data_IF_730265089090
#
_entry.id   IF_730265089090
#
_cell.length_a   1.000
_cell.length_b   1.000
_cell.length_c   1.000
_cell.angle_alpha   90.00
_cell.angle_beta   90.00
_cell.angle_gamma   90.00
#
_symmetry.space_group_name_H-M   'P 1'
#
loop_
_entity.id
_entity.type
_entity.pdbx_description
1 polymer ?
#
# COMPACT_ATOMS: atom_id res chain seq x y z
N UNK A 1 -64.62 4.62 35.00
CA UNK A 1 -63.18 3.96 35.99
C UNK A 1 -62.53 4.32 35.13
N UNK A 2 -61.56 5.28 35.46
CA UNK A 2 -60.26 5.67 34.40
C UNK A 2 -59.01 5.16 36.14
N UNK A 3 -58.44 4.29 35.20
CA UNK A 3 -57.28 3.82 35.77
C UNK A 3 -56.23 5.45 36.02
N UNK A 4 -55.97 5.14 37.51
CA UNK A 4 -54.87 6.27 37.77
C UNK A 4 -53.63 5.63 37.22
N UNK A 5 -53.04 6.29 36.36
CA UNK A 5 -51.40 5.72 35.66
C UNK A 5 -50.16 6.52 36.59
N UNK A 6 -50.03 5.49 37.52
CA UNK A 6 -48.73 6.15 38.27
C UNK A 6 -47.31 6.46 37.44
N UNK A 7 -47.62 7.59 36.85
CA UNK A 7 -46.24 7.93 36.47
C UNK A 7 -45.36 8.00 37.11
N UNK A 8 -43.91 6.67 37.56
CA UNK A 8 -42.95 6.50 38.29
C UNK A 8 -41.81 7.46 37.53
N UNK A 9 -41.54 8.50 38.62
CA UNK A 9 -40.92 9.79 38.58
C UNK A 9 -39.27 8.61 38.73
N UNK A 10 -38.67 8.99 37.68
CA UNK A 10 -36.70 8.44 37.64
C UNK A 10 -35.90 8.99 38.54
N UNK A 11 -35.61 8.52 39.44
CA UNK A 11 -34.67 9.03 40.74
C UNK A 11 -33.23 9.36 39.88
N UNK A 12 -32.83 10.56 40.35
CA UNK A 12 -30.86 11.27 39.65
C UNK A 12 -29.94 10.47 40.06
N UNK A 13 -30.38 9.23 40.45
CA UNK A 13 -29.33 8.55 41.09
C UNK A 13 -29.35 7.66 40.18
N UNK A 14 -30.72 6.63 39.89
CA UNK A 14 -30.30 5.95 38.69
C UNK A 14 -29.66 6.66 37.33
N UNK A 15 -30.00 8.02 37.20
CA UNK A 15 -29.52 7.84 36.19
C UNK A 15 -28.18 8.46 36.02
N UNK A 16 -27.27 8.93 37.23
CA UNK A 16 -26.27 9.10 37.68
C UNK A 16 -25.43 7.85 37.25
N UNK A 17 -26.06 6.70 37.96
CA UNK A 17 -25.54 5.39 37.55
C UNK A 17 -25.05 5.01 36.30
N UNK A 18 -26.32 4.99 35.36
CA UNK A 18 -26.44 4.45 34.15
C UNK A 18 -25.21 5.67 33.56
N UNK A 19 -25.31 6.42 33.19
CA UNK A 19 -24.06 7.41 32.82
C UNK A 19 -23.07 7.15 33.28
N UNK A 20 -22.77 6.87 34.42
CA UNK A 20 -21.14 6.32 35.05
C UNK A 20 -21.15 4.81 34.28
N UNK A 21 -22.14 4.02 33.86
CA UNK A 21 -21.49 2.76 33.34
C UNK A 21 -21.40 3.30 32.10
N UNK A 22 -22.16 3.97 30.95
CA UNK A 22 -21.93 4.25 29.46
C UNK A 22 -20.51 5.00 29.46
N UNK A 23 -20.33 5.68 30.30
CA UNK A 23 -18.68 6.19 30.42
C UNK A 23 -17.33 5.35 30.47
N UNK A 24 -17.53 4.68 31.44
CA UNK A 24 -16.76 3.47 31.87
C UNK A 24 -16.52 2.72 30.13
N UNK A 25 -17.61 1.97 29.75
CA UNK A 25 -18.15 1.36 28.74
C UNK A 25 -17.38 2.21 27.53
N UNK A 26 -18.17 3.29 27.17
CA UNK A 26 -17.72 4.22 26.45
C UNK A 26 -15.97 4.06 26.12
N UNK A 27 -15.55 4.54 27.61
CA UNK A 27 -13.94 4.33 27.60
C UNK A 27 -12.99 3.55 27.09
N UNK A 28 -13.83 2.19 27.14
CA UNK A 28 -12.84 1.05 26.88
C UNK A 28 -13.40 0.82 25.25
N UNK A 29 -14.14 1.35 24.60
CA UNK A 29 -14.79 0.96 23.09
C UNK A 29 -13.84 1.95 22.64
N UNK A 30 -13.28 3.20 22.96
CA UNK A 30 -12.28 4.42 22.11
C UNK A 30 -10.69 3.44 22.01
N UNK A 31 -10.51 2.93 23.18
CA UNK A 31 -8.90 2.41 22.92
C UNK A 31 -9.08 1.81 21.95
N UNK A 32 -10.15 0.90 21.88
CA UNK A 32 -9.71 -0.79 20.73
C UNK A 32 -10.26 -0.03 19.47
N UNK A 33 -11.12 0.98 19.61
CA UNK A 33 -10.96 1.71 17.87
C UNK A 33 -9.82 1.66 16.97
N UNK A 34 -8.93 2.60 17.60
CA UNK A 34 -7.76 3.07 17.06
C UNK A 34 -6.84 1.71 16.57
N UNK A 35 -6.57 0.35 17.19
CA UNK A 35 -6.04 -0.23 16.33
C UNK A 35 -6.82 -1.07 15.32
N UNK A 36 -8.07 -1.34 15.29
CA UNK A 36 -8.80 -1.54 14.29
C UNK A 36 -9.15 -1.04 13.17
N UNK A 37 -8.83 0.50 13.50
CA UNK A 37 -9.14 1.25 12.19
C UNK A 37 -7.36 1.48 11.13
N UNK A 38 -6.50 0.62 12.32
CA UNK A 38 -5.05 0.54 11.89
C UNK A 38 -4.75 -0.58 10.90
N UNK A 39 -5.56 -1.76 11.35
CA UNK A 39 -5.60 -2.99 11.34
C UNK A 39 -6.46 -2.60 9.60
N UNK A 40 -7.60 -2.28 9.34
CA UNK A 40 -8.30 -2.01 8.00
C UNK A 40 -7.74 -1.18 7.46
N UNK A 41 -6.98 -0.11 7.68
CA UNK A 41 -5.61 0.12 6.61
C UNK A 41 -4.78 -0.19 6.31
N UNK A 42 -4.23 -1.35 7.27
CA UNK A 42 -3.17 -2.31 6.17
C UNK A 42 -3.90 -3.43 5.12
N UNK A 43 -5.15 -3.88 5.68
CA UNK A 43 -5.64 -4.55 5.05
C UNK A 43 -6.42 -4.02 3.59
N UNK A 44 -6.72 -2.88 3.89
CA UNK A 44 -6.85 -1.96 2.30
C UNK A 44 -5.25 -1.50 1.43
N UNK A 45 -4.78 -1.31 2.29
CA UNK A 45 -3.12 -1.24 1.35
C UNK A 45 -2.81 -2.46 1.09
N UNK A 46 -2.81 -3.88 1.62
CA UNK A 46 -2.75 -4.94 0.81
C UNK A 46 -3.06 -5.22 -0.27
N UNK A 47 -4.85 -5.27 -0.28
CA UNK A 47 -5.63 -4.82 -1.45
C UNK A 47 -4.79 -4.30 -2.94
N UNK A 48 -5.21 -2.96 -2.19
CA UNK A 48 -4.14 -1.94 -3.69
C UNK A 48 -3.42 -2.01 -3.93
N UNK A 49 -2.08 -3.20 -3.08
CA UNK A 49 -1.02 -3.39 -3.73
C UNK A 49 -1.07 -4.68 -4.45
N UNK A 50 -1.99 -5.22 -3.88
CA UNK A 50 -2.24 -6.51 -5.15
C UNK A 50 -2.91 -6.44 -6.05
N UNK A 51 -3.49 -5.19 -6.60
CA UNK A 51 -4.26 -4.85 -7.38
C UNK A 51 -3.04 -4.08 -8.49
N UNK A 52 -2.55 -3.54 -7.73
CA UNK A 52 -0.95 -3.19 -8.66
C UNK A 52 -0.07 -3.62 -8.77
N UNK A 53 0.04 -4.68 -8.40
CA UNK A 53 0.76 -5.90 -8.93
C UNK A 53 0.14 -6.56 -9.93
N UNK A 54 -0.41 -7.00 -9.85
CA UNK A 54 -1.80 -7.50 -11.43
C UNK A 54 -1.67 -6.45 -12.75
N UNK A 55 -1.64 -5.24 -12.20
CA UNK A 55 -1.69 -4.16 -13.41
C UNK A 55 0.32 -4.12 -13.56
N UNK A 56 0.80 -4.11 -12.72
CA UNK A 56 2.38 -4.24 -13.62
C UNK A 56 2.16 -5.47 -14.02
N UNK A 57 1.87 -6.78 -13.76
CA UNK A 57 1.77 -7.67 -14.38
C UNK A 57 1.19 -7.84 -15.82
N UNK A 58 0.09 -7.02 -16.19
CA UNK A 58 -0.57 -7.02 -17.22
C UNK A 58 0.38 -5.96 -18.01
N UNK A 59 0.71 -5.00 -17.86
CA UNK A 59 1.94 -3.63 -18.44
C UNK A 59 2.71 -4.59 -18.66
N UNK A 60 3.45 -5.64 -18.03
CA UNK A 60 5.06 -6.64 -18.60
C UNK A 60 4.39 -7.54 -19.64
N UNK A 61 3.19 -7.58 -19.87
CA UNK A 61 2.83 -8.45 -21.10
C UNK A 61 2.73 -7.83 -22.02
N UNK A 62 2.52 -6.83 -22.25
CA UNK A 62 2.34 -5.63 -23.59
C UNK A 62 4.18 -4.97 -23.67
N UNK A 63 4.73 -4.40 -22.32
CA UNK A 63 5.83 -3.81 -22.58
C UNK A 63 7.02 -4.90 -21.63
N UNK A 64 8.15 -4.95 -22.46
CA UNK A 64 9.11 -5.45 -21.48
C UNK A 64 9.90 -5.18 -20.71
N UNK A 65 9.89 -3.60 -20.97
CA UNK A 65 10.25 -2.98 -19.75
C UNK A 65 9.66 -2.22 -18.86
N UNK A 66 9.84 -2.12 -17.29
CA UNK A 66 9.16 -1.28 -16.71
C UNK A 66 9.74 0.23 -16.73
N UNK A 67 9.24 1.23 -16.93
CA UNK A 67 10.18 2.76 -16.99
C UNK A 67 10.81 2.70 -18.63
N UNK A 68 11.00 4.44 -18.90
CA UNK A 68 11.76 4.33 -20.18
C UNK A 68 13.65 4.75 -19.70
N UNK A 69 14.35 4.05 -20.20
CA UNK A 69 15.62 4.10 -19.77
C UNK A 69 16.09 5.58 -20.59
N UNK A 70 16.75 6.54 -19.43
CA UNK A 70 16.73 7.59 -19.59
C UNK A 70 15.94 8.68 -19.91
N UNK A 71 14.73 8.48 -19.76
CA UNK A 71 13.58 9.38 -19.70
C UNK A 71 12.59 9.77 -18.82
N UNK A 72 12.04 8.21 -18.68
CA UNK A 72 11.13 8.46 -17.33
C UNK A 72 11.34 7.46 -16.41
N UNK A 73 11.85 7.28 -15.13
CA UNK A 73 11.39 6.37 -14.06
C UNK A 73 10.26 5.89 -13.66
N UNK A 74 9.82 4.75 -13.84
CA UNK A 74 8.90 3.86 -13.20
C UNK A 74 8.66 4.02 -11.64
N UNK A 75 10.18 4.25 -10.96
CA UNK A 75 10.14 4.28 -9.45
C UNK A 75 9.52 5.74 -8.86
N UNK A 76 9.56 6.84 -9.78
CA UNK A 76 9.84 7.87 -9.09
C UNK A 76 8.04 8.32 -9.80
N UNK A 77 7.52 7.82 -10.84
CA UNK A 77 5.90 8.11 -11.64
C UNK A 77 5.60 7.22 -11.81
N UNK A 78 4.75 6.43 -11.46
CA UNK A 78 4.40 4.85 -11.66
C UNK A 78 3.38 5.16 -12.03
N UNK A 79 2.55 6.43 -11.66
CA UNK A 79 1.00 6.43 -12.05
C UNK A 79 1.08 6.81 -14.18
N UNK A 80 2.09 7.20 -14.04
CA UNK A 80 2.08 7.98 -15.34
C UNK A 80 2.15 6.54 -16.61
N UNK A 81 2.67 4.90 -16.08
CA UNK A 81 2.61 3.97 -16.76
C UNK A 81 0.99 3.20 -16.60
N UNK A 82 1.09 3.06 -14.97
CA UNK A 82 -0.16 2.45 -15.03
C UNK A 82 -1.69 3.08 -15.29
N UNK A 83 -1.95 4.20 -15.23
CA UNK A 83 -3.21 5.14 -15.39
C UNK A 83 -3.08 5.91 -16.61
N UNK A 84 -1.84 7.30 -16.09
CA UNK A 84 -1.98 8.35 -16.95
C UNK A 84 -1.59 8.71 -18.48
N UNK A 85 -1.12 7.65 -18.91
CA UNK A 85 -0.85 7.58 -20.28
C UNK A 85 -1.76 6.98 -21.01
N UNK A 86 -2.51 5.84 -20.24
CA UNK A 86 -4.02 5.33 -21.35
C UNK A 86 -5.03 6.23 -21.25
N UNK A 87 -5.00 6.93 -19.90
CA UNK A 87 -6.10 7.82 -19.89
C UNK A 87 -5.84 9.07 -20.91
N UNK A 88 -4.63 9.23 -21.40
CA UNK A 88 -4.60 10.54 -22.18
C UNK A 88 -4.53 10.24 -23.78
N UNK A 89 -4.63 8.71 -23.57
CA UNK A 89 -5.25 8.14 -25.12
C UNK A 89 -6.55 8.24 -25.09
N UNK A 90 -7.46 8.08 -24.06
CA UNK A 90 -8.98 7.82 -24.47
C UNK A 90 -8.74 6.73 -24.06
N UNK A 91 -8.12 5.45 -23.40
CA UNK A 91 -8.13 4.33 -22.84
C UNK A 91 -7.76 3.98 -21.76
N UNK A 92 -8.77 3.10 -21.35
CA UNK A 92 -8.39 2.01 -19.78
C UNK A 92 -7.77 2.01 -19.43
N UNK A 93 -7.02 2.56 -18.29
CA UNK A 93 -5.77 2.27 -17.56
C UNK A 93 -5.82 1.06 -17.18
N UNK A 94 -4.06 0.43 -16.78
CA UNK A 94 -4.03 -1.13 -16.35
C UNK A 94 -4.36 -1.12 -14.92
N UNK A 95 -4.62 -0.03 -14.35
CA UNK A 95 -5.30 -0.25 -12.68
C UNK A 95 -6.63 1.49 -12.60
N UNK A 96 -8.00 1.34 -12.78
CA UNK A 96 -8.55 2.21 -11.83
C UNK A 96 -8.00 2.56 -10.61
N UNK A 97 -7.11 3.57 -10.08
CA UNK A 97 -7.22 4.06 -8.65
C UNK A 97 -8.01 5.48 -8.41
N UNK A 98 -8.50 4.92 -7.12
CA UNK A 98 -9.47 6.72 -6.59
C UNK A 98 -8.75 7.51 -6.57
N UNK A 99 -8.82 9.44 -6.84
CA UNK A 99 -8.21 9.90 -6.61
C UNK A 99 -7.06 10.34 -5.31
N UNK A 100 -7.73 9.59 -4.56
CA UNK A 100 -7.42 9.94 -3.05
C UNK A 100 -5.94 9.07 -2.89
N UNK A 101 -5.43 8.08 -3.78
CA UNK A 101 -4.19 7.30 -3.47
C UNK A 101 -3.53 7.83 -4.45
N UNK A 102 -3.68 8.87 -5.23
CA UNK A 102 -2.75 9.67 -5.59
C UNK A 102 -2.39 10.63 -5.95
N UNK A 103 -1.29 11.30 -5.85
CA UNK A 103 -0.65 12.59 -5.42
C UNK A 103 0.51 13.18 -6.33
N UNK A 104 0.71 14.45 -6.65
CA UNK A 104 2.03 15.04 -7.54
C UNK A 104 2.99 15.06 -7.15
N UNK A 105 3.24 14.47 -5.63
CA UNK A 105 4.33 14.87 -5.21
C UNK A 105 4.94 13.97 -4.01
N UNK A 106 4.40 14.86 -2.73
CA UNK A 106 4.84 13.88 -1.36
C UNK A 106 3.36 14.18 -0.13
N UNK A 107 2.45 13.66 -0.54
CA UNK A 107 1.57 13.26 0.28
C UNK A 107 0.18 14.41 -0.67
N UNK A 108 -1.18 14.17 0.10
CA UNK A 108 -2.14 15.21 -0.66
C UNK A 108 -2.79 14.54 -1.57
N UNK A 109 -4.20 14.27 -2.21
CA UNK A 109 -4.46 14.02 -3.09
C UNK A 109 -4.65 14.63 -4.58
N UNK A 110 -4.34 13.87 -5.38
CA UNK A 110 -5.32 14.68 -7.04
C UNK A 110 -6.68 15.18 -6.75
N UNK A 111 -7.30 15.88 -7.41
CA UNK A 111 -8.61 16.15 -8.14
C UNK A 111 -8.79 14.94 -9.16
N UNK A 112 -7.59 15.24 -10.04
CA UNK A 112 -7.80 14.49 -11.32
C UNK A 112 -6.94 13.11 -11.52
N UNK A 113 -7.13 12.00 -11.57
CA UNK A 113 -6.47 11.03 -12.23
C UNK A 113 -4.68 11.59 -13.22
N UNK A 114 -5.53 12.80 -13.74
CA UNK A 114 -4.30 12.93 -14.74
C UNK A 114 -3.53 13.88 -14.51
N UNK A 115 -3.75 14.19 -12.95
CA UNK A 115 -2.36 15.18 -12.15
C UNK A 115 -2.03 14.05 -11.43
N UNK A 116 -1.77 12.57 -11.62
CA UNK A 116 -1.28 11.81 -10.60
C UNK A 116 0.25 12.01 -10.71
N UNK A 117 1.30 11.10 -10.12
CA UNK A 117 2.46 10.54 -10.10
C UNK A 117 2.80 9.81 -9.07
N UNK A 118 2.47 9.56 -8.05
CA UNK A 118 3.06 8.72 -7.29
C UNK A 118 1.69 8.14 -6.54
N UNK A 119 1.47 6.91 -6.19
CA UNK A 119 0.75 5.97 -5.89
C UNK A 119 1.19 5.92 -4.44
N UNK A 120 -0.32 6.09 -3.13
CA UNK A 120 -0.43 6.33 -1.69
C UNK A 120 -1.21 5.03 -1.68
N UNK A 121 -0.51 4.71 -0.22
CA UNK A 121 -1.08 3.88 0.81
C UNK A 121 -2.39 4.00 1.27
N UNK A 122 -3.32 3.52 1.59
CA UNK A 122 -4.17 3.83 2.90
C UNK A 122 -4.17 4.67 4.10
N UNK A 123 -2.82 5.07 4.48
CA UNK A 123 -2.16 5.92 5.53
C UNK A 123 -1.71 6.98 4.85
N UNK A 124 -2.02 7.26 3.34
CA UNK A 124 -1.52 8.79 2.95
C UNK A 124 -0.25 9.18 2.69
N UNK A 125 0.61 7.79 2.34
CA UNK A 125 2.06 7.63 2.64
C UNK A 125 2.16 7.20 1.25
N UNK A 126 3.68 7.91 0.10
CA UNK A 126 3.58 7.35 -0.77
C UNK A 126 4.21 6.02 -1.32
N UNK A 127 3.80 5.14 -1.84
CA UNK A 127 4.67 4.17 -2.05
C UNK A 127 5.91 4.00 -2.26
N UNK A 128 7.04 3.65 -2.02
CA UNK A 128 8.40 3.10 -1.99
C UNK A 128 8.50 2.06 -3.43
N UNK A 129 9.36 2.44 -4.01
CA UNK A 129 9.38 1.22 -5.17
C UNK A 129 11.17 1.19 -5.37
N UNK A 130 11.68 -0.18 -5.76
CA UNK A 130 12.68 -0.71 -6.43
C UNK A 130 12.35 -1.75 -7.54
N UNK A 131 13.13 -1.11 -8.44
CA UNK A 131 13.23 -2.03 -9.80
C UNK A 131 14.87 -2.25 -9.82
N UNK A 132 14.66 -3.31 -10.82
CA UNK A 132 16.05 -3.76 -11.63
C UNK A 132 15.96 -4.31 -12.78
N UNK A 133 16.25 -3.67 -13.73
CA UNK A 133 16.28 -3.89 -15.33
C UNK A 133 17.58 -4.40 -15.92
N UNK A 134 17.58 -5.37 -16.84
CA UNK A 134 18.61 -5.87 -17.52
C UNK A 134 18.93 -5.63 -18.91
N UNK A 135 20.09 -5.67 -19.33
CA UNK A 135 20.53 -4.57 -20.23
C UNK A 135 19.74 -5.21 -21.99
N UNK A 136 20.26 -4.59 -22.82
CA UNK A 136 18.95 -4.26 -24.20
C UNK A 136 19.22 -5.53 -24.98
N UNK A 137 18.06 -5.97 -25.15
CA UNK A 137 17.49 -7.57 -25.70
C UNK A 137 17.77 -8.60 -25.02
N UNK A 138 17.61 -8.70 -23.55
CA UNK A 138 17.19 -9.80 -22.63
C UNK A 138 15.98 -10.30 -22.70
N UNK A 139 15.83 -11.26 -22.49
CA UNK A 139 14.39 -12.16 -22.50
C UNK A 139 13.35 -11.51 -22.17
N UNK A 140 13.32 -11.15 -21.23
CA UNK A 140 12.45 -9.90 -20.14
C UNK A 140 13.36 -9.31 -19.74
N UNK A 141 12.73 -7.91 -19.72
CA UNK A 141 13.42 -6.59 -19.42
C UNK A 141 13.38 -5.81 -18.20
N UNK A 142 12.37 -6.44 -17.35
CA UNK A 142 12.71 -6.13 -16.22
C UNK A 142 12.80 -7.45 -15.39
N UNK A 143 13.76 -7.54 -14.60
CA UNK A 143 13.95 -8.57 -13.58
C UNK A 143 13.69 -8.86 -12.16
N UNK A 144 13.21 -7.44 -11.90
CA UNK A 144 12.74 -7.36 -10.47
C UNK A 144 12.26 -6.28 -10.11
N UNK A 145 11.33 -6.16 -9.19
CA UNK A 145 10.40 -5.33 -8.91
C UNK A 145 9.85 -5.62 -7.29
N UNK A 146 9.91 -4.15 -6.58
CA UNK A 146 9.70 -4.19 -4.94
C UNK A 146 8.97 -3.35 -4.98
N UNK A 147 7.57 -3.95 -3.95
CA UNK A 147 6.92 -2.64 -4.09
C UNK A 147 6.91 -2.39 -2.17
N UNK A 148 6.64 -1.69 -1.62
CA UNK A 148 6.90 -1.37 -0.08
C UNK A 148 6.15 -0.22 0.10
N UNK A 149 4.89 -0.47 1.33
CA UNK A 149 4.08 0.73 2.23
C UNK A 149 4.88 0.57 3.61
N UNK A 150 5.03 2.11 4.08
CA UNK A 150 5.50 2.11 4.82
C UNK A 150 4.58 1.61 6.32
N UNK A 151 3.16 2.45 5.44
CA UNK A 151 2.03 1.90 6.93
C UNK A 151 1.78 3.18 7.63
N UNK A 152 2.24 4.10 7.00
CA UNK A 152 1.71 5.37 8.11
C UNK A 152 2.84 5.38 9.31
N UNK A 153 3.45 4.41 9.22
CA UNK A 153 4.74 4.54 10.23
C UNK A 153 6.11 4.67 9.45
N UNK A 154 6.75 6.21 8.91
CA UNK A 154 7.79 6.30 8.33
C UNK A 154 8.93 5.78 9.05
N UNK A 155 9.96 5.06 8.34
CA UNK A 155 11.26 4.45 9.03
C UNK A 155 10.99 3.30 10.00
N UNK A 156 9.72 2.87 10.30
CA UNK A 156 9.44 1.97 11.60
C UNK A 156 9.08 0.58 10.31
N UNK A 157 10.17 -0.56 10.57
CA UNK A 157 9.75 -1.19 9.31
C UNK A 157 8.55 -2.67 10.06
N UNK A 158 8.54 -1.98 11.52
CA UNK A 158 7.29 -3.31 12.20
C UNK A 158 6.07 -3.73 11.28
N UNK A 159 5.84 -2.60 10.41
CA UNK A 159 4.60 -2.28 9.52
C UNK A 159 4.42 -2.26 8.41
N UNK A 160 5.60 -2.57 7.94
CA UNK A 160 5.71 -2.13 6.16
C UNK A 160 4.94 -3.43 5.64
N UNK A 161 4.67 -2.99 4.49
CA UNK A 161 4.27 -4.23 3.77
C UNK A 161 5.03 -4.51 2.45
N UNK A 162 5.64 -5.22 2.19
CA UNK A 162 6.45 -5.06 0.93
C UNK A 162 6.11 -6.67 -0.16
N UNK A 163 6.19 -6.05 -1.38
CA UNK A 163 5.63 -7.26 -1.63
C UNK A 163 6.93 -6.89 -2.86
N UNK A 164 7.12 -8.43 -3.65
CA UNK A 164 8.55 -8.69 -4.44
C UNK A 164 7.85 -9.51 -5.36
N UNK A 165 8.55 -8.85 -7.24
CA UNK A 165 8.18 -9.94 -8.23
C UNK A 165 9.15 -9.95 -8.95
N UNK A 166 10.13 -11.06 -9.34
CA UNK A 166 11.16 -11.45 -9.78
C UNK A 166 10.75 -12.05 -11.14
N UNK A 167 11.21 -11.76 -12.29
CA UNK A 167 11.35 -12.72 -13.14
C UNK A 167 11.38 -14.52 -13.31
N UNK A 168 12.20 -14.89 -12.29
CA UNK A 168 12.74 -15.97 -12.22
C UNK A 168 11.41 -17.00 -11.75
N UNK A 169 10.87 -16.32 -10.72
CA UNK A 169 9.23 -16.96 -10.31
C UNK A 169 7.92 -16.38 -11.21
N UNK A 170 8.02 -14.85 -11.32
CA UNK A 170 6.93 -14.72 -12.06
C UNK A 170 5.07 -14.42 -11.52
N UNK A 171 5.72 -14.25 -10.25
CA UNK A 171 4.97 -14.02 -9.27
C UNK A 171 5.14 -13.31 -7.98
N UNK A 172 4.00 -12.17 -7.92
CA UNK A 172 4.43 -11.11 -6.38
C UNK A 172 4.56 -12.49 -5.47
N UNK A 173 4.79 -12.03 -4.31
CA UNK A 173 5.49 -12.50 -3.14
C UNK A 173 5.23 -11.72 -2.27
N UNK A 174 4.43 -11.58 -0.81
CA UNK A 174 4.42 -10.93 0.04
C UNK A 174 5.96 -11.41 0.93
N UNK A 175 7.00 -10.36 1.25
CA UNK A 175 8.21 -10.54 2.17
C UNK A 175 7.96 -9.62 3.76
N UNK A 176 8.51 -10.07 4.93
CA UNK A 176 8.68 -9.76 5.68
C UNK A 176 9.60 -9.32 6.03
N UNK A 177 10.48 -8.40 6.88
CA UNK A 177 12.04 -8.09 7.27
C UNK A 177 12.69 -8.79 8.02
N UNK A 178 12.42 -10.13 8.35
CA UNK A 178 13.11 -10.74 8.92
C UNK A 178 13.27 -11.99 8.02
N UNK A 179 12.18 -12.37 7.26
CA UNK A 179 13.02 -13.14 5.91
C UNK A 179 14.26 -12.35 5.39
N UNK A 180 14.03 -11.17 4.76
CA UNK A 180 15.19 -10.31 4.27
C UNK A 180 16.43 -10.21 4.68
N UNK A 181 16.57 -9.59 6.05
CA UNK A 181 17.28 -10.05 6.58
C UNK A 181 18.18 -10.90 6.71
N UNK A 182 17.12 -12.53 6.87
CA UNK A 182 17.66 -13.65 6.67
C UNK A 182 18.48 -14.37 5.43
N UNK A 183 17.92 -13.56 4.69
CA UNK A 183 18.56 -13.91 3.00
C UNK A 183 20.08 -12.86 2.99
N UNK A 184 20.10 -11.56 3.17
CA UNK A 184 21.43 -10.70 3.39
C UNK A 184 22.49 -11.55 3.75
N UNK A 185 21.93 -12.77 5.23
CA UNK A 185 23.20 -12.97 6.41
C UNK A 185 23.83 -14.38 5.58
N UNK A 186 23.20 -14.73 4.29
CA UNK A 186 23.37 -16.19 3.69
C UNK A 186 23.86 -15.71 2.16
N UNK A 187 24.64 -16.81 1.68
CA UNK A 187 25.29 -16.64 0.00
C UNK A 187 24.00 -16.79 -0.47
N UNK A 188 23.64 -15.88 -1.41
CA UNK A 188 22.67 -16.39 -2.24
C UNK A 188 22.01 -17.59 -3.15
N UNK A 189 21.36 -18.77 -2.91
CA UNK A 189 21.38 -19.95 -3.48
C UNK A 189 20.66 -19.96 -4.58
N UNK A 190 20.05 -18.78 -5.44
CA UNK A 190 19.01 -18.88 -6.35
C UNK A 190 19.77 -16.97 -7.14
N UNK A 191 19.49 -17.31 -8.64
CA UNK A 191 19.18 -15.77 -8.79
C UNK A 191 18.02 -14.82 -8.12
N UNK A 192 17.24 -15.76 -7.81
CA UNK A 192 16.07 -15.08 -7.24
C UNK A 192 15.88 -14.70 -6.38
N UNK A 193 16.79 -15.19 -5.11
CA UNK A 193 17.34 -14.69 -4.15
C UNK A 193 18.08 -13.57 -4.14
N UNK A 194 19.25 -13.40 -4.86
CA UNK A 194 20.25 -12.53 -5.18
C UNK A 194 19.41 -10.92 -5.83
N UNK A 195 18.46 -11.37 -6.72
CA UNK A 195 17.73 -9.93 -7.02
C UNK A 195 17.01 -9.53 -5.67
N UNK A 196 16.27 -10.13 -5.15
CA UNK A 196 15.63 -9.72 -3.60
C UNK A 196 16.50 -8.88 -2.66
N UNK A 197 17.93 -9.48 -2.91
CA UNK A 197 18.84 -8.81 -1.94
C UNK A 197 19.17 -7.55 -2.67
N UNK A 198 19.39 -7.70 -4.04
CA UNK A 198 19.55 -6.40 -4.77
C UNK A 198 18.48 -5.29 -4.79
N UNK A 199 17.55 -5.54 -4.70
CA UNK A 199 16.60 -4.15 -5.34
C UNK A 199 16.16 -4.00 -3.23
N UNK A 200 16.47 -4.95 -2.56
CA UNK A 200 16.36 -4.58 -1.14
C UNK A 200 17.53 -3.05 -1.02
N UNK A 201 18.95 -3.60 -1.42
CA UNK A 201 19.83 -2.52 -0.60
C UNK A 201 19.02 -1.00 -1.58
N UNK A 202 18.55 -1.09 -3.34
CA UNK A 202 17.63 0.17 -3.44
C UNK A 202 16.64 0.90 -3.37
N UNK A 203 15.84 -0.18 -2.42
CA UNK A 203 14.38 0.63 -2.11
C UNK A 203 15.25 1.42 -0.25
N UNK A 204 16.08 0.92 0.19
CA UNK A 204 16.14 1.65 1.71
C UNK A 204 17.65 2.80 1.11
N UNK A 205 18.09 3.13 -0.05
CA UNK A 205 18.53 4.48 -0.59
C UNK A 205 17.07 5.35 -0.26
N UNK A 206 16.00 4.73 -0.58
CA UNK A 206 15.21 5.96 -0.57
C UNK A 206 13.90 5.88 0.95
N UNK A 207 14.20 5.07 1.96
CA UNK A 207 13.14 4.63 3.03
C UNK A 207 13.94 6.36 4.07
#
# INVERSE_FOLDING_TARGET
>A
MTRSRNVRGFTLIELLVVITIIAILAGLLMSGLSLLKRSQKQVETLRIMNEIGLAISTYMGTYPILGEPGTLNFEDEPWEFLGKRELAMIKPPYIDLPHKFLCTATGGSVIRQTDGVKILDSFRMPLVWAMINLPNGAPRFTHGVAMISQSGTKNDPKNDLILVYTNEVGTWRKLNWQELTSLEAKVPKSVDEQVIIDLKAIWQTKL
#
